data_IF_325172369099
#
_entry.id   IF_325172369099
#
_cell.length_a   1.000
_cell.length_b   1.000
_cell.length_c   1.000
_cell.angle_alpha   90.00
_cell.angle_beta   90.00
_cell.angle_gamma   90.00
#
_symmetry.space_group_name_H-M   'P 1'
#
loop_
_entity.id
_entity.type
_entity.pdbx_description
1 polymer ?
#
# COMPACT_ATOMS: atom_id res chain seq x y z
N UNK A 1 7.88 -2.62 15.21
CA UNK A 1 7.94 -1.35 15.17
C UNK A 1 6.99 -0.70 14.58
N UNK A 2 6.23 0.63 14.59
CA UNK A 2 5.67 2.05 14.33
C UNK A 2 6.23 2.82 14.35
N UNK A 3 4.87 4.22 14.06
CA UNK A 3 5.54 5.74 13.79
C UNK A 3 6.09 5.64 12.37
N UNK A 4 6.42 7.38 12.55
CA UNK A 4 7.10 7.61 11.15
C UNK A 4 8.45 7.36 11.29
N UNK A 5 9.21 6.96 10.56
CA UNK A 5 10.89 7.02 10.72
C UNK A 5 11.61 7.86 9.53
N UNK A 6 12.32 8.92 9.96
CA UNK A 6 13.10 9.91 8.66
C UNK A 6 14.59 9.44 8.51
N UNK A 7 14.73 9.02 7.25
CA UNK A 7 16.37 8.73 7.09
C UNK A 7 16.75 9.78 5.57
N UNK A 8 18.07 10.13 6.79
CA UNK A 8 18.76 10.81 5.58
C UNK A 8 20.15 10.27 6.23
N UNK A 9 20.94 9.57 3.97
CA UNK A 9 21.97 9.18 4.12
C UNK A 9 22.59 9.80 2.79
N UNK A 10 23.64 10.28 3.22
CA UNK A 10 24.57 11.38 2.25
C UNK A 10 25.90 10.99 2.03
N UNK A 11 26.65 11.83 1.18
CA UNK A 11 28.57 11.42 1.06
C UNK A 11 28.96 12.30 0.53
N UNK A 12 29.82 12.67 0.15
CA UNK A 12 30.79 14.08 -0.40
C UNK A 12 29.43 14.54 -1.64
N UNK A 13 28.78 13.86 -2.61
CA UNK A 13 28.73 13.66 -3.83
C UNK A 13 26.77 13.71 -4.35
N UNK A 14 26.06 12.68 -3.03
CA UNK A 14 25.11 12.09 -3.01
C UNK A 14 24.28 12.67 -1.65
N UNK A 15 22.89 12.73 -1.66
CA UNK A 15 22.01 12.78 0.23
C UNK A 15 20.89 12.37 -0.96
N UNK A 16 20.54 11.67 0.11
CA UNK A 16 18.84 10.87 0.35
C UNK A 16 18.14 11.41 1.42
N UNK A 17 16.78 11.79 1.49
CA UNK A 17 16.14 12.59 2.65
C UNK A 17 14.80 12.02 2.52
N UNK A 18 14.03 11.00 3.10
CA UNK A 18 12.96 10.35 2.89
C UNK A 18 12.25 10.45 4.35
N UNK A 19 10.89 9.89 4.40
CA UNK A 19 10.19 9.28 5.48
C UNK A 19 9.41 8.08 5.14
N UNK A 20 10.02 7.17 6.28
CA UNK A 20 8.77 5.93 6.16
C UNK A 20 7.87 5.65 6.85
N UNK A 21 6.68 5.31 6.39
CA UNK A 21 5.19 5.52 7.34
C UNK A 21 5.01 3.99 7.24
N UNK A 22 5.19 2.95 7.03
CA UNK A 22 4.83 1.57 6.62
C UNK A 22 6.44 0.56 7.19
N UNK A 23 5.98 -0.32 7.54
CA UNK A 23 6.89 -1.65 7.28
C UNK A 23 7.39 -1.79 6.16
N UNK A 24 6.49 -1.81 5.07
CA UNK A 24 6.96 -2.23 3.60
C UNK A 24 6.83 -0.75 2.81
N UNK A 25 8.40 -0.61 1.92
CA UNK A 25 8.58 0.95 1.01
C UNK A 25 9.25 -0.38 -0.41
N UNK A 26 8.35 0.31 -1.55
CA UNK A 26 9.51 -0.53 -2.42
C UNK A 26 9.55 1.02 -3.19
N UNK A 27 10.71 0.47 -3.52
CA UNK A 27 11.61 1.31 -4.69
C UNK A 27 12.16 0.88 -6.06
N UNK A 28 11.21 1.68 -7.15
CA UNK A 28 10.70 0.81 -8.51
C UNK A 28 11.64 2.06 -9.15
N UNK A 29 12.13 1.46 -10.38
CA UNK A 29 12.47 2.06 -11.39
C UNK A 29 13.63 1.50 -12.20
N UNK A 30 14.04 1.96 -13.18
CA UNK A 30 15.16 1.28 -14.46
C UNK A 30 16.32 1.02 -13.95
N UNK A 31 17.44 0.84 -14.43
CA UNK A 31 18.57 0.59 -14.28
C UNK A 31 19.43 1.94 -14.02
N UNK A 32 20.13 2.28 -13.19
CA UNK A 32 20.86 3.67 -12.84
C UNK A 32 20.48 5.04 -12.33
N UNK A 33 19.04 4.32 -11.67
CA UNK A 33 17.96 5.39 -11.34
C UNK A 33 18.98 5.99 -9.73
N UNK A 34 19.84 5.62 -9.43
CA UNK A 34 20.23 5.76 -7.43
C UNK A 34 19.91 4.43 -6.50
N UNK A 35 18.56 3.62 -6.89
CA UNK A 35 18.42 2.88 -5.99
C UNK A 35 19.58 1.98 -5.69
N UNK A 36 20.62 1.03 -6.32
CA UNK A 36 21.72 0.15 -5.85
C UNK A 36 22.43 1.30 -5.12
N UNK A 37 23.14 2.48 -5.38
CA UNK A 37 23.54 3.75 -4.61
C UNK A 37 23.32 3.92 -3.34
N UNK A 38 21.68 3.92 -2.62
CA UNK A 38 20.83 3.87 -1.41
C UNK A 38 21.31 3.21 -0.85
N UNK A 39 21.57 1.82 -1.22
CA UNK A 39 21.36 0.65 -0.70
C UNK A 39 22.84 0.05 -0.49
N UNK A 40 23.90 0.68 -0.97
CA UNK A 40 25.57 0.90 -0.99
C UNK A 40 26.23 1.71 -0.15
N UNK A 41 25.32 2.39 0.17
CA UNK A 41 25.74 3.58 1.31
C UNK A 41 25.28 3.25 2.50
N UNK A 42 24.31 2.73 2.31
CA UNK A 42 23.58 1.54 3.93
C UNK A 42 24.65 0.75 4.24
N UNK A 43 24.91 0.06 3.53
CA UNK A 43 26.01 -1.47 3.66
C UNK A 43 26.94 -0.82 3.87
N UNK A 44 28.03 0.30 3.26
CA UNK A 44 29.16 0.71 3.76
C UNK A 44 29.16 1.18 5.17
N UNK A 45 28.26 2.40 5.89
CA UNK A 45 27.79 2.94 7.06
C UNK A 45 27.31 2.06 7.66
N UNK A 46 26.91 0.38 7.80
CA UNK A 46 26.91 -0.52 8.64
C UNK A 46 27.67 -1.39 8.63
N UNK A 47 28.76 -1.66 7.84
CA UNK A 47 30.04 -2.25 7.98
C UNK A 47 30.54 -2.09 8.48
N UNK A 48 31.04 -0.17 8.48
CA UNK A 48 32.26 0.70 8.65
C UNK A 48 32.29 1.87 9.03
N UNK A 49 30.72 2.25 10.03
CA UNK A 49 30.24 3.47 10.57
C UNK A 49 30.56 4.53 9.85
N UNK A 50 30.95 5.44 10.57
CA UNK A 50 31.81 6.88 9.87
C UNK A 50 32.67 6.93 9.09
N UNK A 51 33.89 5.69 8.96
CA UNK A 51 35.00 5.26 8.42
C UNK A 51 34.60 4.88 6.66
N UNK A 52 32.94 4.92 6.81
CA UNK A 52 33.03 5.03 5.18
C UNK A 52 32.77 5.92 4.33
N UNK A 53 32.92 7.01 5.08
CA UNK A 53 32.54 8.35 4.77
C UNK A 53 31.31 8.79 4.30
N UNK A 54 30.16 7.93 4.66
CA UNK A 54 28.76 8.01 4.23
C UNK A 54 28.61 8.58 6.28
N UNK A 55 27.59 9.57 6.14
CA UNK A 55 26.75 9.55 6.88
C UNK A 55 25.26 9.06 7.41
N UNK A 56 24.43 8.30 7.94
CA UNK A 56 23.40 8.19 7.86
C UNK A 56 22.96 8.58 9.65
N UNK A 57 21.47 9.01 8.95
CA UNK A 57 20.99 9.37 10.63
C UNK A 57 19.26 9.17 10.34
N UNK A 58 19.23 8.37 11.47
CA UNK A 58 17.92 7.64 11.57
C UNK A 58 17.61 7.65 13.00
N UNK A 59 16.54 7.43 13.65
CA UNK A 59 15.84 6.93 14.88
C UNK A 59 16.17 5.11 15.18
N UNK A 60 16.31 4.56 14.14
CA UNK A 60 16.66 3.35 13.82
C UNK A 60 17.60 2.94 13.33
N UNK A 61 18.15 1.19 14.01
CA UNK A 61 18.88 0.97 13.26
C UNK A 61 19.07 0.83 11.47
N UNK A 62 19.59 1.14 10.50
CA UNK A 62 19.51 0.63 9.26
C UNK A 62 20.48 -0.29 8.93
N UNK A 63 20.16 -1.19 8.48
CA UNK A 63 21.14 -2.44 7.90
C UNK A 63 20.74 -2.99 6.89
N UNK A 64 21.79 -3.82 6.11
CA UNK A 64 21.00 -4.24 4.55
C UNK A 64 20.97 -5.69 4.79
N UNK A 65 19.87 -6.41 3.80
CA UNK A 65 19.66 -8.03 3.97
C UNK A 65 20.53 -8.67 2.30
N UNK A 66 20.99 -9.79 2.58
CA UNK A 66 21.35 -9.82 1.47
C UNK A 66 21.68 -11.34 1.31
N UNK A 67 22.44 -12.15 0.22
CA UNK A 67 22.88 -13.68 0.00
C UNK A 67 21.78 -14.90 0.23
N UNK A 68 22.84 -15.97 0.68
CA UNK A 68 22.30 -17.44 0.65
C UNK A 68 21.40 -17.02 2.07
N UNK A 69 21.93 -16.91 3.14
CA UNK A 69 21.97 -16.51 4.30
C UNK A 69 20.61 -16.06 5.28
N UNK A 70 20.03 -14.96 4.55
CA UNK A 70 19.23 -14.16 4.46
C UNK A 70 18.43 -14.37 5.53
N UNK A 71 17.97 -15.83 6.20
CA UNK A 71 17.01 -16.38 7.08
C UNK A 71 16.96 -16.35 8.28
N UNK A 72 18.81 -16.59 8.52
CA UNK A 72 19.50 -16.44 9.56
C UNK A 72 20.05 -14.99 9.82
N UNK A 73 20.49 -14.33 9.37
CA UNK A 73 20.52 -12.83 9.75
C UNK A 73 19.69 -12.16 9.80
N UNK A 74 17.94 -12.66 9.24
CA UNK A 74 16.67 -11.98 9.43
C UNK A 74 16.56 -12.33 11.05
N UNK A 75 16.50 -12.85 11.54
CA UNK A 75 16.23 -13.67 12.57
C UNK A 75 16.96 -12.74 13.96
N UNK A 76 17.94 -12.21 13.96
CA UNK A 76 19.19 -11.59 14.58
C UNK A 76 18.55 -9.91 14.27
N UNK A 77 18.11 -9.17 13.39
CA UNK A 77 17.53 -8.34 12.83
C UNK A 77 16.43 -7.82 13.55
N UNK A 78 16.08 -7.02 14.73
CA UNK A 78 15.09 -6.42 15.54
C UNK A 78 14.89 -4.50 15.44
N UNK A 79 14.01 -4.47 15.65
CA UNK A 79 12.98 -2.92 15.64
C UNK A 79 14.31 -2.18 14.91
N UNK A 80 14.68 -2.87 13.20
CA UNK A 80 15.68 -1.96 12.63
C UNK A 80 14.56 -1.92 11.18
N UNK A 81 15.41 -0.71 10.19
CA UNK A 81 15.18 -0.73 8.54
C UNK A 81 16.23 -1.46 8.04
N UNK A 82 15.19 -2.56 7.54
CA UNK A 82 16.32 -3.48 6.51
C UNK A 82 15.89 -3.17 5.04
N UNK A 83 17.59 -3.14 4.61
CA UNK A 83 17.37 -2.44 3.10
C UNK A 83 17.85 -3.23 2.37
N UNK A 84 17.08 -3.50 1.53
CA UNK A 84 17.21 -5.24 -0.04
C UNK A 84 17.18 -4.73 -1.24
N UNK A 85 18.65 -5.03 -1.47
CA UNK A 85 18.83 -4.63 -3.22
C UNK A 85 17.93 -5.61 -4.08
N UNK A 86 17.87 -5.13 -5.88
CA UNK A 86 17.17 -5.88 -6.67
C UNK A 86 18.03 -7.13 -6.64
N UNK A 87 19.43 -7.53 -6.75
CA UNK A 87 19.83 -8.64 -6.71
C UNK A 87 19.38 -9.58 -5.99
N UNK A 88 18.83 -10.07 -5.25
CA UNK A 88 18.35 -10.63 -3.91
C UNK A 88 16.91 -11.37 -4.29
N UNK A 89 16.99 -12.75 -4.91
CA UNK A 89 15.33 -13.10 -5.82
C UNK A 89 14.42 -13.66 -4.70
N UNK A 90 15.40 -13.81 -3.32
CA UNK A 90 14.23 -14.25 -2.37
C UNK A 90 13.28 -13.35 -2.10
N UNK A 91 13.30 -12.31 -2.43
CA UNK A 91 12.18 -11.37 -1.76
C UNK A 91 11.09 -11.62 -2.80
N UNK A 92 10.79 -12.28 -3.69
CA UNK A 92 9.61 -12.85 -4.46
C UNK A 92 8.75 -14.16 -3.78
N UNK A 93 9.61 -15.01 -2.64
CA UNK A 93 9.54 -16.31 -2.68
C UNK A 93 8.43 -16.03 -1.36
N UNK A 94 7.53 -16.98 -1.00
CA UNK A 94 6.46 -17.59 -0.05
C UNK A 94 7.08 -17.20 1.79
N UNK A 95 8.21 -17.84 1.13
CA UNK A 95 9.05 -18.00 2.85
C UNK A 95 10.00 -17.15 3.30
N UNK A 96 10.40 -15.65 2.42
CA UNK A 96 10.14 -14.06 2.53
C UNK A 96 9.19 -13.52 3.27
N UNK A 97 7.90 -13.66 2.74
CA UNK A 97 6.72 -13.14 3.08
C UNK A 97 6.53 -13.59 4.25
N UNK A 98 6.53 -14.91 4.39
CA UNK A 98 6.43 -15.80 5.75
C UNK A 98 7.28 -15.15 6.84
N UNK A 99 8.42 -14.79 6.22
CA UNK A 99 9.54 -14.65 7.50
C UNK A 99 9.38 -12.78 8.09
N UNK A 100 9.30 -12.03 7.14
CA UNK A 100 8.96 -10.93 7.54
C UNK A 100 7.70 -10.36 8.26
N UNK A 101 6.67 -10.68 7.90
CA UNK A 101 5.19 -10.72 8.79
C UNK A 101 5.49 -11.05 10.11
N UNK A 102 6.41 -11.86 10.22
CA UNK A 102 6.82 -11.93 12.08
C UNK A 102 8.45 -11.28 12.69
N UNK A 103 8.46 -10.44 12.11
CA UNK A 103 9.55 -8.97 12.73
C UNK A 103 8.57 -7.84 12.78
N UNK A 104 9.63 -7.70 13.69
CA UNK A 104 9.20 -5.80 14.26
C UNK A 104 10.06 -4.39 13.54
N UNK A 105 10.16 -5.43 12.21
CA UNK A 105 11.30 -4.17 11.19
C UNK A 105 10.58 -3.90 10.20
N UNK A 106 10.95 -2.52 9.54
CA UNK A 106 10.34 -2.08 8.13
C UNK A 106 11.71 -2.26 7.44
N UNK A 107 10.93 -2.47 5.79
CA UNK A 107 11.70 -3.06 4.69
C UNK A 107 11.83 -1.72 3.85
N UNK A 108 12.81 -1.74 3.14
CA UNK A 108 13.22 -0.79 2.08
C UNK A 108 13.80 -1.74 1.08
N UNK A 109 12.77 -1.86 0.18
CA UNK A 109 13.06 -3.21 -1.15
C UNK A 109 13.18 -1.99 -2.36
N UNK A 110 14.62 -2.52 -2.66
CA UNK A 110 14.24 -1.93 -4.59
C UNK A 110 14.33 -3.04 -5.26
N UNK A 111 13.51 -2.76 -6.34
CA UNK A 111 13.20 -3.71 -7.29
C UNK A 111 12.89 -3.29 -8.91
N UNK A 112 13.11 -4.18 -10.05
CA UNK A 112 12.29 -3.28 -10.61
C UNK A 112 11.11 -4.14 -11.17
N UNK A 113 10.80 -5.07 -10.57
CA UNK A 113 9.31 -5.74 -10.84
C UNK A 113 8.36 -5.90 -9.34
N UNK A 114 7.24 -6.26 -9.84
CA UNK A 114 6.35 -6.12 -8.23
C UNK A 114 6.88 -7.37 -7.59
N UNK A 115 6.20 -7.38 -6.28
CA UNK A 115 7.25 -8.41 -5.47
C UNK A 115 5.36 -9.25 -4.85
N UNK A 116 4.46 -10.15 -5.74
CA UNK A 116 3.25 -10.77 -5.09
C UNK A 116 3.09 -11.13 -4.17
N UNK A 117 4.09 -11.31 -3.52
CA UNK A 117 4.24 -12.20 -2.13
C UNK A 117 3.88 -11.34 -0.89
N UNK A 118 4.08 -9.79 -1.34
CA UNK A 118 4.07 -8.94 -0.18
C UNK A 118 2.77 -8.07 -0.44
N UNK A 119 1.89 -7.77 0.42
CA UNK A 119 0.75 -6.91 0.55
C UNK A 119 1.72 -5.49 0.86
N UNK A 120 2.04 -4.53 -0.22
CA UNK A 120 2.40 -3.53 0.14
C UNK A 120 1.24 -2.67 -0.61
N UNK A 121 1.52 -1.27 0.08
CA UNK A 121 0.77 -0.72 -0.39
C UNK A 121 0.92 0.31 -1.58
N UNK A 122 -0.23 0.80 -2.39
CA UNK A 122 -0.12 1.48 -3.44
C UNK A 122 0.50 2.96 -3.28
N UNK A 123 0.62 3.30 -2.37
CA UNK A 123 0.95 4.81 -1.84
C UNK A 123 2.30 4.43 -1.49
N UNK A 124 3.04 2.94 -1.36
CA UNK A 124 4.47 2.48 -0.47
C UNK A 124 5.26 2.72 -1.43
N UNK A 125 5.36 3.12 -2.48
CA UNK A 125 5.85 2.38 -3.86
C UNK A 125 6.55 3.74 -4.87
N UNK A 126 7.77 4.06 -4.42
CA UNK A 126 8.27 5.27 -5.09
C UNK A 126 9.54 4.86 -6.15
N UNK A 127 9.70 6.24 -6.90
CA UNK A 127 10.98 6.44 -7.80
C UNK A 127 11.79 6.95 -6.87
N UNK A 128 13.22 7.19 -7.58
CA UNK A 128 14.33 7.82 -7.28
C UNK A 128 14.08 8.98 -8.27
N UNK A 129 14.47 10.29 -8.15
CA UNK A 129 14.94 11.36 -9.17
C UNK A 129 15.69 12.71 -8.55
N UNK A 130 16.76 13.08 -9.41
CA UNK A 130 17.53 13.84 -9.31
C UNK A 130 16.54 15.19 -8.62
N UNK A 131 16.61 16.13 -7.79
CA UNK A 131 15.75 17.48 -7.01
C UNK A 131 16.61 18.91 -7.31
N UNK A 132 18.12 18.49 -7.03
CA UNK A 132 18.78 19.75 -7.80
C UNK A 132 20.46 19.07 -7.04
N UNK A 133 21.17 20.33 -7.28
CA UNK A 133 22.24 20.59 -6.79
C UNK A 133 22.77 21.73 -5.31
N UNK A 134 23.23 21.61 -4.78
CA UNK A 134 23.51 22.73 -3.31
C UNK A 134 24.95 23.45 -3.57
N UNK A 135 24.91 24.64 -3.69
CA UNK A 135 26.17 25.57 -3.42
C UNK A 135 27.15 25.06 -4.46
N UNK A 136 28.58 25.89 -4.67
CA UNK A 136 29.39 25.43 -5.23
C UNK A 136 30.00 23.50 -5.56
N UNK A 137 29.59 23.62 -4.07
CA UNK A 137 30.26 21.58 -4.18
C UNK A 137 28.89 21.19 -4.71
N UNK A 138 29.28 20.07 -5.93
CA UNK A 138 28.18 19.70 -6.82
C UNK A 138 27.33 18.23 -5.99
N UNK A 139 27.20 18.39 -4.70
CA UNK A 139 26.60 17.70 -4.40
C UNK A 139 24.92 17.22 -4.60
N UNK A 140 24.41 16.45 -5.21
CA UNK A 140 23.10 15.80 -5.50
C UNK A 140 22.12 15.63 -4.57
N UNK A 141 20.88 16.36 -4.88
CA UNK A 141 19.68 15.82 -3.86
C UNK A 141 18.28 14.49 -4.71
N UNK A 142 18.57 13.63 -3.94
CA UNK A 142 17.74 12.49 -4.55
C UNK A 142 16.43 12.49 -3.84
N UNK A 143 15.41 12.65 -4.30
CA UNK A 143 14.08 12.72 -3.85
C UNK A 143 13.28 11.44 -4.36
N UNK A 144 12.35 10.47 -3.23
CA UNK A 144 11.70 9.89 -3.16
C UNK A 144 10.00 11.00 -3.60
N UNK A 145 9.99 9.80 -5.37
CA UNK A 145 8.30 10.24 -5.60
C UNK A 145 7.54 9.20 -5.71
N UNK A 146 6.22 9.41 -5.26
CA UNK A 146 5.30 7.95 -5.66
C UNK A 146 5.39 7.76 -7.38
N UNK A 147 5.42 6.74 -7.35
CA UNK A 147 5.41 6.38 -8.81
C UNK A 147 3.51 6.10 -9.38
N UNK A 148 2.84 5.95 -8.79
CA UNK A 148 1.37 6.17 -8.55
C UNK A 148 1.05 6.95 -7.73
N UNK A 149 0.20 8.08 -8.16
CA UNK A 149 -0.77 9.00 -8.05
C UNK A 149 -2.21 8.55 -7.76
N UNK A 150 -2.49 7.67 -6.84
CA UNK A 150 -4.12 7.14 -6.68
C UNK A 150 -4.95 8.28 -7.08
N UNK A 151 -4.91 9.35 -7.08
CA UNK A 151 -5.79 10.31 -7.76
C UNK A 151 -5.97 10.59 -9.38
N UNK A 152 -4.92 10.19 -9.48
CA UNK A 152 -5.04 10.40 -10.78
C UNK A 152 -5.82 9.00 -11.59
N UNK A 153 -6.49 8.05 -11.08
CA UNK A 153 -7.13 7.30 -11.57
C UNK A 153 -8.51 7.58 -10.86
N UNK A 154 -8.76 8.29 -10.33
CA UNK A 154 -10.04 8.70 -9.57
C UNK A 154 -11.01 9.47 -10.23
N UNK A 155 -12.29 9.24 -11.17
CA UNK A 155 -12.86 10.35 -11.78
C UNK A 155 -14.09 10.36 -11.04
N UNK A 156 -14.90 11.31 -11.30
CA UNK A 156 -16.12 11.19 -11.01
C UNK A 156 -16.81 10.55 -12.26
N UNK A 157 -17.74 9.12 -12.05
CA UNK A 157 -17.89 8.67 -12.75
C UNK A 157 -19.44 8.09 -12.74
N UNK A 158 -20.19 7.49 -13.28
CA UNK A 158 -21.30 6.67 -12.91
C UNK A 158 -21.04 5.42 -13.79
N UNK A 159 -20.93 4.66 -12.73
CA UNK A 159 -20.01 3.00 -12.91
C UNK A 159 -21.59 2.15 -13.86
N UNK A 160 -21.51 1.95 -14.83
CA UNK A 160 -22.07 0.56 -15.82
C UNK A 160 -22.14 -0.61 -14.72
N UNK A 161 -20.43 -0.84 -14.45
CA UNK A 161 -20.62 -2.22 -13.99
C UNK A 161 -19.22 -1.86 -12.77
N UNK A 162 -19.63 -2.52 -11.51
CA UNK A 162 -18.47 -2.63 -10.69
C UNK A 162 -17.63 -3.70 -10.66
N UNK A 163 -15.85 -3.98 -10.67
CA UNK A 163 -15.27 -4.89 -9.71
C UNK A 163 -14.88 -4.84 -8.94
N UNK A 164 -14.95 -5.75 -7.48
CA UNK A 164 -14.37 -6.06 -6.28
C UNK A 164 -13.55 -6.66 -6.32
N UNK A 165 -12.24 -6.39 -5.79
CA UNK A 165 -10.74 -6.89 -5.12
C UNK A 165 -11.76 -8.82 -5.04
N UNK A 166 -12.09 -8.56 -3.86
CA UNK A 166 -12.82 -9.78 -3.11
C UNK A 166 -14.07 -10.29 -3.26
N UNK A 167 -14.97 -11.64 -2.29
CA UNK A 167 -16.06 -11.79 -2.26
C UNK A 167 -16.62 -11.88 -0.84
N UNK A 168 -15.90 -10.97 -0.28
CA UNK A 168 -16.24 -10.64 1.41
C UNK A 168 -17.15 -9.45 1.89
N UNK A 169 -17.25 -8.91 2.85
CA UNK A 169 -18.20 -7.76 3.36
C UNK A 169 -17.73 -6.85 2.20
N UNK A 170 -17.21 -5.99 1.64
CA UNK A 170 -16.79 -4.82 0.47
C UNK A 170 -17.85 -5.54 -0.65
N UNK A 171 -17.52 -6.60 -0.97
CA UNK A 171 -18.19 -7.39 -2.28
C UNK A 171 -19.99 -7.11 -2.24
N UNK A 172 -20.33 -7.79 -0.88
CA UNK A 172 -21.56 -7.95 0.06
C UNK A 172 -21.91 -6.48 -0.28
N UNK A 173 -21.58 -5.84 0.19
CA UNK A 173 -21.66 -4.24 0.40
C UNK A 173 -22.16 -3.33 -0.71
N UNK A 174 -20.82 -3.51 -2.19
CA UNK A 174 -21.52 -2.74 -3.39
C UNK A 174 -22.53 -3.55 -4.14
N UNK A 175 -22.34 -5.12 -4.12
CA UNK A 175 -23.14 -5.53 -4.65
C UNK A 175 -24.52 -5.31 -4.14
N UNK A 176 -24.76 -5.09 -2.94
CA UNK A 176 -26.34 -4.93 -2.51
C UNK A 176 -26.77 -3.37 -3.04
N UNK A 177 -25.68 -2.29 -3.01
CA UNK A 177 -26.04 -0.44 -2.82
C UNK A 177 -25.95 -0.71 -4.27
N UNK A 178 -25.58 -1.45 -5.33
CA UNK A 178 -25.11 -0.57 -6.35
C UNK A 178 -26.36 -1.49 -7.41
N UNK A 179 -26.92 -2.58 -6.96
CA UNK A 179 -28.19 -3.65 -7.31
C UNK A 179 -29.03 -2.78 -7.47
N UNK A 180 -29.15 -2.28 -5.99
CA UNK A 180 -30.79 -1.08 -5.92
C UNK A 180 -30.82 0.01 -6.63
N UNK A 181 -29.76 0.33 -7.55
CA UNK A 181 -29.56 1.41 -8.63
C UNK A 181 -29.58 0.54 -10.43
N UNK A 182 -29.67 -1.07 -10.10
CA UNK A 182 -29.51 -1.35 -11.48
C UNK A 182 -28.22 -1.45 -11.83
N UNK A 183 -27.30 -1.50 -11.24
CA UNK A 183 -26.07 -1.43 -11.93
C UNK A 183 -24.78 -3.00 -10.96
N UNK A 184 -24.77 -3.75 -11.58
CA UNK A 184 -24.21 -4.73 -11.63
C UNK A 184 -23.09 -4.79 -10.79
N UNK A 185 -22.39 -5.75 -9.64
CA UNK A 185 -20.86 -5.97 -9.22
C UNK A 185 -20.84 -7.21 -9.41
N UNK A 186 -19.48 -7.16 -9.93
CA UNK A 186 -18.84 -8.36 -9.93
C UNK A 186 -17.70 -8.55 -8.64
N UNK A 187 -17.15 -9.37 -8.44
CA UNK A 187 -15.70 -10.26 -7.55
C UNK A 187 -14.65 -10.65 -9.12
N UNK A 188 -13.60 -9.96 -8.44
CA UNK A 188 -12.42 -10.87 -8.88
C UNK A 188 -11.99 -11.80 -8.01
N UNK A 189 -12.32 -12.52 -7.06
CA UNK A 189 -12.06 -13.52 -6.50
C UNK A 189 -10.37 -13.39 -6.13
N UNK A 190 -10.06 -12.06 -5.64
CA UNK A 190 -8.54 -11.50 -5.34
C UNK A 190 -7.60 -10.85 -6.43
N UNK A 191 -7.09 -9.64 -5.93
CA UNK A 191 -6.60 -9.04 -6.44
C UNK A 191 -5.96 -9.07 -7.62
N UNK A 192 -5.19 -10.67 -7.43
CA UNK A 192 -4.25 -10.83 -8.98
C UNK A 192 -5.28 -11.39 -10.16
N UNK A 193 -6.38 -11.14 -10.10
CA UNK A 193 -7.54 -11.96 -10.65
C UNK A 193 -7.93 -10.22 -11.45
N UNK A 194 -7.62 -9.36 -11.04
CA UNK A 194 -8.39 -7.83 -11.45
C UNK A 194 -8.04 -7.43 -12.46
N UNK A 195 -6.89 -7.94 -13.14
CA UNK A 195 -6.08 -7.68 -14.60
C UNK A 195 -6.84 -8.66 -15.39
N UNK A 196 -7.04 -9.95 -15.19
CA UNK A 196 -7.74 -10.56 -16.11
C UNK A 196 -9.28 -10.26 -16.16
N UNK A 197 -10.10 -10.22 -15.01
CA UNK A 197 -10.97 -10.08 -15.40
C UNK A 197 -11.32 -8.35 -16.06
N UNK A 198 -10.78 -7.93 -15.52
CA UNK A 198 -10.65 -6.25 -16.58
C UNK A 198 -10.45 -6.23 -17.92
N UNK A 199 -9.58 -7.52 -18.54
CA UNK A 199 -8.99 -7.62 -19.81
C UNK A 199 -10.46 -8.23 -20.74
N UNK A 200 -10.93 -9.27 -19.78
CA UNK A 200 -12.20 -9.65 -20.71
C UNK A 200 -13.59 -8.84 -20.52
N UNK A 201 -13.73 -7.61 -19.35
CA UNK A 201 -14.39 -6.56 -19.88
C UNK A 201 -14.51 -6.09 -21.09
N UNK A 202 -13.12 -5.60 -21.36
CA UNK A 202 -12.97 -4.66 -22.78
C UNK A 202 -12.54 -4.79 -23.80
N UNK A 203 -13.45 -6.50 -24.09
CA UNK A 203 -13.03 -7.09 -25.11
C UNK A 203 -14.84 -6.81 -25.73
N UNK A 204 -15.75 -6.45 -24.51
CA UNK A 204 -17.18 -5.86 -25.35
C UNK A 204 -16.58 -5.01 -26.30
N UNK A 205 -18.25 -4.42 -27.23
CA UNK A 205 -18.14 -3.94 -28.24
C UNK A 205 -18.37 -2.33 -27.67
N UNK A 206 -18.60 -2.14 -26.82
CA UNK A 206 -19.31 -0.74 -26.41
C UNK A 206 -18.29 -0.58 -24.88
N UNK A 207 -17.45 0.55 -25.15
CA UNK A 207 -16.85 0.89 -23.86
C UNK A 207 -18.05 1.40 -22.86
N UNK A 208 -18.18 0.88 -21.78
CA UNK A 208 -19.05 1.26 -20.67
C UNK A 208 -18.19 1.44 -19.42
N UNK A 209 -18.69 2.26 -19.10
CA UNK A 209 -17.79 2.77 -17.66
C UNK A 209 -17.64 1.55 -16.40
N UNK A 210 -16.46 0.86 -15.95
CA UNK A 210 -16.01 0.28 -15.46
C UNK A 210 -15.45 0.53 -13.85
N UNK A 211 -15.89 1.02 -12.60
CA UNK A 211 -15.45 1.42 -11.68
C UNK A 211 -14.89 -0.40 -11.08
N UNK A 212 -13.49 0.01 -10.89
CA UNK A 212 -12.58 -1.06 -9.71
C UNK A 212 -12.27 -0.87 -8.78
N UNK A 213 -12.39 -1.42 -7.61
CA UNK A 213 -12.54 -1.13 -6.27
C UNK A 213 -11.45 -1.92 -5.60
N UNK A 214 -10.41 -1.79 -5.03
CA UNK A 214 -9.40 -2.92 -4.22
C UNK A 214 -9.30 -2.07 -3.18
N UNK A 215 -8.16 -3.00 -2.27
CA UNK A 215 -7.80 -2.58 -1.08
C UNK A 215 -6.16 -2.34 -1.49
N UNK A 216 -6.14 -0.75 -1.95
CA UNK A 216 -4.91 0.28 -1.69
C UNK A 216 -3.81 -0.18 -0.50
N UNK A 217 -4.36 -0.45 0.72
CA UNK A 217 -3.48 -1.16 1.27
C UNK A 217 -2.57 -2.27 1.12
N UNK A 218 -2.86 -2.94 0.04
CA UNK A 218 -2.36 -4.43 0.09
C UNK A 218 -1.87 -4.69 -1.84
N UNK A 219 -3.11 -3.52 -2.89
CA UNK A 219 -2.91 -3.70 -3.93
C UNK A 219 -1.54 -3.76 -4.92
N UNK A 220 -0.38 -2.88 -4.44
CA UNK A 220 0.68 -2.62 -4.73
C UNK A 220 1.69 -3.30 -5.65
N UNK A 221 1.44 -4.94 -5.80
CA UNK A 221 2.02 -6.10 -6.88
C UNK A 221 1.15 -5.56 -7.82
N UNK A 222 -0.36 -5.44 -7.97
CA UNK A 222 -0.65 -5.33 -9.30
C UNK A 222 -1.01 -3.96 -9.95
N UNK A 223 -0.73 -3.12 -9.57
CA UNK A 223 -0.40 -1.37 -9.82
C UNK A 223 0.18 -1.48 -11.65
N UNK A 224 1.28 -1.80 -11.57
CA UNK A 224 1.66 -1.79 -13.08
C UNK A 224 1.08 -2.34 -13.83
N UNK A 225 0.55 -3.55 -14.14
CA UNK A 225 -0.11 -4.68 -14.99
C UNK A 225 -1.41 -4.17 -15.10
N UNK A 226 -2.00 -3.20 -13.76
CA UNK A 226 -3.76 -2.96 -13.93
C UNK A 226 -3.68 -1.22 -14.44
N UNK A 227 -2.26 -0.90 -14.35
CA UNK A 227 -2.58 0.69 -15.20
C UNK A 227 -1.63 0.83 -16.49
N UNK A 228 -1.12 -0.51 -16.53
CA UNK A 228 -0.72 -0.22 -18.10
C UNK A 228 -2.06 -0.75 -18.79
N UNK A 229 -2.46 -1.94 -18.50
CA UNK A 229 -4.25 -2.44 -18.86
C UNK A 229 -4.76 -0.92 -19.32
N UNK A 230 -5.07 -0.03 -18.56
CA UNK A 230 -6.15 0.93 -18.39
C UNK A 230 -5.90 2.16 -19.21
N UNK A 231 -4.50 2.12 -19.62
CA UNK A 231 -3.77 3.45 -20.05
C UNK A 231 -4.33 4.07 -21.18
N UNK A 232 -5.27 5.08 -21.12
CA UNK A 232 -5.93 5.41 -22.61
C UNK A 232 -7.08 5.30 -22.66
N UNK A 233 -7.63 4.26 -21.59
CA UNK A 233 -9.08 3.66 -21.39
C UNK A 233 -9.81 4.40 -19.94
N UNK A 234 -10.18 5.81 -20.52
CA UNK A 234 -11.00 7.01 -19.47
C UNK A 234 -12.80 6.42 -18.98
N UNK A 235 -12.66 5.45 -19.60
CA UNK A 235 -14.41 4.68 -19.05
C UNK A 235 -13.95 3.82 -17.75
N UNK A 236 -12.47 3.49 -17.48
CA UNK A 236 -12.26 3.05 -16.66
C UNK A 236 -11.67 3.28 -15.03
N UNK A 237 -12.16 3.37 -14.09
CA UNK A 237 -12.00 4.22 -12.87
C UNK A 237 -11.06 3.26 -11.82
N UNK A 238 -9.88 3.21 -11.40
CA UNK A 238 -9.53 2.75 -10.38
C UNK A 238 -10.00 3.28 -8.89
N UNK A 239 -10.54 3.16 -8.08
CA UNK A 239 -10.81 3.61 -6.37
C UNK A 239 -9.86 2.59 -5.40
N UNK A 240 -9.24 2.78 -4.81
CA UNK A 240 -8.22 2.16 -3.85
C UNK A 240 -7.97 2.99 -2.56
N UNK A 241 -9.51 2.57 -1.64
CA UNK A 241 -9.20 3.03 -0.33
C UNK A 241 -8.09 2.54 0.35
N UNK A 242 -8.14 2.71 1.42
CA UNK A 242 -7.04 1.57 2.40
C UNK A 242 -7.43 0.18 2.67
N UNK A 243 -8.61 0.53 2.87
CA UNK A 243 -9.50 -1.09 2.87
C UNK A 243 -11.33 -0.62 2.89
N UNK A 244 -11.67 -1.73 2.97
CA UNK A 244 -13.49 -1.39 2.60
C UNK A 244 -13.71 -1.01 4.66
N UNK A 245 -13.18 -2.02 6.02
CA UNK A 245 -13.36 -1.31 6.64
C UNK A 245 -12.71 0.09 7.35
N UNK A 246 -11.59 0.28 6.50
CA UNK A 246 -11.14 1.81 6.93
C UNK A 246 -12.30 2.79 6.45
N UNK A 247 -13.05 2.51 5.22
CA UNK A 247 -14.42 3.40 4.53
C UNK A 247 -15.72 3.02 5.88
N UNK A 248 -15.91 1.95 6.43
CA UNK A 248 -16.43 2.20 7.65
C UNK A 248 -16.26 3.08 8.85
N UNK A 249 -15.30 2.80 9.39
CA UNK A 249 -14.29 3.72 10.27
C UNK A 249 -14.73 4.90 9.86
N UNK A 250 -14.14 4.96 8.22
CA UNK A 250 -14.13 6.80 8.38
C UNK A 250 -15.84 7.08 8.38
N UNK A 251 -16.64 6.46 7.92
CA UNK A 251 -18.11 6.69 8.03
C UNK A 251 -18.87 7.19 9.55
N UNK A 252 -17.47 7.05 10.34
CA UNK A 252 -17.98 7.30 11.71
C UNK A 252 -19.47 6.91 12.12
N UNK A 253 -19.60 5.65 12.05
CA UNK A 253 -21.17 4.99 12.43
C UNK A 253 -20.97 4.54 13.71
N UNK A 254 -20.04 4.20 14.60
CA UNK A 254 -19.81 4.12 15.69
C UNK A 254 -19.24 5.24 16.60
N UNK A 255 -19.65 6.25 17.43
CA UNK A 255 -18.78 7.43 18.22
C UNK A 255 -17.75 6.99 19.18
N UNK A 256 -16.87 6.98 18.52
CA UNK A 256 -15.45 6.57 19.29
C UNK A 256 -14.60 7.46 19.08
N UNK A 257 -14.21 8.80 19.75
CA UNK A 257 -13.19 9.61 19.82
C UNK A 257 -11.23 8.63 19.25
N UNK A 258 -11.15 7.44 19.70
CA UNK A 258 -9.74 6.89 19.10
C UNK A 258 -10.33 6.36 17.82
N UNK A 259 -11.56 5.98 17.37
CA UNK A 259 -11.19 5.94 15.43
C UNK A 259 -10.63 6.98 14.73
N UNK A 260 -11.36 8.72 15.57
CA UNK A 260 -10.79 9.83 14.61
C UNK A 260 -9.47 9.85 14.77
N UNK A 261 -8.62 9.82 15.99
CA UNK A 261 -7.52 9.36 16.55
C UNK A 261 -6.51 8.44 16.05
N UNK A 262 -6.52 7.51 15.49
CA UNK A 262 -6.16 6.25 14.57
C UNK A 262 -6.58 6.43 12.97
N UNK A 263 -7.39 7.23 12.56
CA UNK A 263 -7.42 7.32 11.28
C UNK A 263 -6.55 8.80 10.78
N UNK A 264 -6.41 9.45 11.75
CA UNK A 264 -5.41 10.40 11.34
C UNK A 264 -3.88 10.37 11.33
N UNK A 265 -3.53 9.61 12.14
CA UNK A 265 -2.21 8.92 11.99
C UNK A 265 -1.80 7.96 12.39
N UNK A 266 -2.56 6.67 11.50
CA UNK A 266 -2.76 5.18 11.16
C UNK A 266 -0.88 4.82 11.97
N UNK A 267 -0.07 5.52 11.21
CA UNK A 267 1.02 4.82 11.66
C UNK A 267 1.77 4.68 13.17
N UNK A 268 1.06 5.80 13.68
CA UNK A 268 1.63 5.55 15.45
C UNK A 268 0.44 4.43 16.51
N UNK A 269 0.23 3.77 15.42
CA UNK A 269 -1.10 2.93 16.04
C UNK A 269 -0.78 1.40 15.65
N UNK A 270 -0.44 1.23 14.17
CA UNK A 270 -0.04 0.15 13.32
C UNK A 270 1.41 -0.39 13.96
N UNK A 271 1.34 -1.57 14.62
CA UNK A 271 2.53 -2.48 15.21
C UNK A 271 2.88 -3.19 13.56
N UNK A 272 4.18 -3.36 13.26
CA UNK A 272 4.62 -4.13 12.05
C UNK A 272 4.31 -5.63 12.47
N UNK A 273 4.66 -5.84 13.61
CA UNK A 273 5.01 -6.98 14.18
C UNK A 273 3.40 -7.71 14.37
N UNK A 274 2.69 -7.18 14.75
CA UNK A 274 1.24 -7.77 14.72
C UNK A 274 0.46 -7.67 13.47
N UNK A 275 0.87 -6.80 12.67
CA UNK A 275 0.02 -6.11 11.41
C UNK A 275 0.84 -6.02 9.91
N UNK A 276 1.08 -7.25 9.19
CA UNK A 276 1.93 -7.27 7.79
C UNK A 276 1.00 -6.08 7.53
N UNK A 277 -0.07 -5.66 6.94
CA UNK A 277 -0.53 -4.51 6.20
C UNK A 277 -1.69 -3.61 7.09
N UNK A 278 -2.03 -2.58 6.92
CA UNK A 278 -2.99 -1.42 7.40
C UNK A 278 -4.43 -2.02 7.65
N UNK A 279 -4.78 -3.13 6.17
CA UNK A 279 -6.14 -3.51 6.06
C UNK A 279 -6.05 -4.87 7.45
N UNK A 280 -5.30 -5.17 7.63
CA UNK A 280 -5.43 -6.31 8.73
C UNK A 280 -5.55 -5.56 10.11
N UNK A 281 -4.73 -4.33 10.46
CA UNK A 281 -5.17 -3.80 11.33
C UNK A 281 -6.55 -3.36 11.68
N UNK A 282 -7.02 -2.51 10.34
CA UNK A 282 -8.61 -1.88 10.17
C UNK A 282 -9.55 -2.59 10.74
N UNK A 283 -9.06 -4.09 10.10
CA UNK A 283 -9.88 -5.17 10.70
C UNK A 283 -10.25 -5.69 11.68
N UNK A 284 -9.13 -5.97 12.23
CA UNK A 284 -8.83 -6.12 14.02
C UNK A 284 -9.67 -4.85 14.28
N UNK A 285 -9.78 -3.81 14.36
CA UNK A 285 -9.82 -2.84 15.04
C UNK A 285 -11.45 -2.05 14.71
N UNK A 286 -11.79 -2.22 13.40
CA UNK A 286 -13.21 -2.57 13.54
C UNK A 286 -14.29 -3.63 13.72
N UNK A 287 -13.50 -4.63 14.04
CA UNK A 287 -13.77 -5.88 14.81
C UNK A 287 -13.99 -5.32 16.28
N UNK A 288 -13.01 -4.93 16.84
CA UNK A 288 -12.92 -4.61 18.51
C UNK A 288 -14.04 -3.39 18.71
N UNK A 289 -14.03 -2.25 17.87
CA UNK A 289 -15.38 -1.44 18.25
C UNK A 289 -16.48 -1.61 18.09
N UNK A 290 -17.15 -2.44 17.14
CA UNK A 290 -18.18 -2.76 16.59
C UNK A 290 -18.92 -4.27 17.83
N UNK A 291 -17.93 -5.08 18.26
CA UNK A 291 -18.45 -6.11 19.15
C UNK A 291 -19.22 -6.20 20.02
N UNK A 292 -19.56 -4.81 20.65
CA UNK A 292 -20.73 -5.02 21.11
C UNK A 292 -21.94 -4.45 21.03
N UNK A 293 -22.44 -3.96 19.87
CA UNK A 293 -22.86 -3.57 19.50
C UNK A 293 -23.87 -3.96 17.73
N UNK A 294 -24.80 -3.84 17.57
CA UNK A 294 -25.93 -3.46 16.22
C UNK A 294 -25.13 -4.02 14.94
N UNK A 295 -23.65 -3.53 15.17
CA UNK A 295 -22.84 -2.95 13.67
C UNK A 295 -22.18 -3.98 13.57
N UNK A 296 -21.90 -5.17 14.55
CA UNK A 296 -21.24 -6.16 14.81
C UNK A 296 -20.70 -6.36 13.56
N UNK A 297 -19.28 -6.00 12.98
CA UNK A 297 -18.55 -6.45 12.04
C UNK A 297 -18.07 -8.11 11.78
N UNK A 298 -18.01 -8.42 10.71
CA UNK A 298 -17.30 -9.38 10.09
C UNK A 298 -16.70 -9.79 8.95
N UNK A 299 -15.14 -9.75 8.32
CA UNK A 299 -14.43 -10.07 7.24
C UNK A 299 -15.57 -10.60 6.47
N UNK A 300 -15.81 -12.04 6.65
CA UNK A 300 -16.56 -12.86 5.39
C UNK A 300 -18.00 -12.61 5.19
N UNK A 301 -18.65 -11.85 6.23
CA UNK A 301 -19.92 -12.10 6.02
C UNK A 301 -20.71 -10.89 6.83
N UNK A 302 -20.87 -10.01 5.55
CA UNK A 302 -21.54 -8.57 6.45
C UNK A 302 -23.12 -8.66 6.89
N UNK A 303 -22.75 -8.36 8.09
CA UNK A 303 -24.23 -7.63 9.00
C UNK A 303 -24.80 -7.07 8.10
N UNK A 304 -26.45 -7.17 7.85
CA UNK A 304 -27.39 -7.06 7.18
C UNK A 304 -27.41 -5.12 7.69
N UNK A 305 -27.60 -5.24 9.16
CA UNK A 305 -27.22 -3.27 9.04
C UNK A 305 -26.41 -2.15 8.42
N UNK A 306 -25.29 -3.33 8.04
CA UNK A 306 -24.86 -2.10 6.92
C UNK A 306 -25.10 -2.04 5.46
N UNK A 307 -26.23 -2.85 5.43
CA UNK A 307 -26.71 -3.08 4.20
C UNK A 307 -28.37 -1.59 4.12
N UNK A 308 -28.28 -1.27 5.59
CA UNK A 308 -29.25 -0.11 6.08
C UNK A 308 -29.63 1.30 4.88
N UNK A 309 -30.44 1.63 4.12
CA UNK A 309 -30.34 3.03 3.62
C UNK A 309 -29.22 4.12 3.91
N UNK A 310 -29.76 4.49 5.28
CA UNK A 310 -29.06 5.82 5.94
C UNK A 310 -27.77 5.09 6.49
N UNK A 311 -27.33 4.29 6.72
CA UNK A 311 -25.95 3.59 7.15
C UNK A 311 -25.46 4.07 5.92
N UNK A 312 -26.02 2.54 4.50
CA UNK A 312 -25.08 2.66 3.66
C UNK A 312 -24.75 4.01 3.06
N UNK A 313 -25.80 4.78 3.24
CA UNK A 313 -25.14 6.45 2.39
C UNK A 313 -24.35 7.00 3.42
N UNK A 314 -24.35 6.95 4.58
CA UNK A 314 -23.22 7.51 5.46
C UNK A 314 -21.58 6.87 4.69
N UNK A 315 -21.90 5.56 4.40
CA UNK A 315 -20.03 4.84 3.54
C UNK A 315 -20.23 4.96 2.74
N UNK A 316 -20.86 5.54 1.49
CA UNK A 316 -20.86 6.39 0.12
C UNK A 316 -20.18 7.35 0.44
N UNK A 317 -20.84 8.17 1.13
CA UNK A 317 -20.71 9.69 1.74
C UNK A 317 -18.75 10.02 1.65
N UNK A 318 -18.63 8.86 2.39
CA UNK A 318 -16.92 8.86 2.01
C UNK A 318 -15.92 8.54 1.07
N UNK A 319 -16.79 7.58 0.00
CA UNK A 319 -16.58 7.23 -0.88
C UNK A 319 -16.59 8.52 -2.00
N UNK A 320 -15.45 9.46 -1.86
CA UNK A 320 -15.57 10.47 -3.10
C UNK A 320 -15.28 9.90 -4.54
N UNK A 321 -15.69 10.96 -5.17
CA UNK A 321 -15.85 10.59 -6.71
C UNK A 321 -16.54 9.33 -7.19
N UNK A 322 -17.23 8.50 -6.58
CA UNK A 322 -18.32 7.30 -7.07
C UNK A 322 -19.61 7.87 -7.45
N UNK A 323 -20.32 8.28 -8.47
CA UNK A 323 -21.49 8.43 -8.23
C UNK A 323 -22.52 7.48 -8.55
N UNK A 324 -23.04 7.17 -7.49
CA UNK A 324 -24.03 5.81 -7.71
C UNK A 324 -25.83 6.85 -8.02
N UNK A 325 -26.12 7.69 -8.11
CA UNK A 325 -27.05 8.15 -7.86
C UNK A 325 -27.36 8.76 -9.40
#
# INVERSE_FOLDING_TARGET
MKGQHRIVIRNKRIQYDFVLKRNLTVIRGDSATGKTTLIDMVREFDENGEASGVTLQCDKACTTLSGKRWETELQEIRDSIVFIDEGNEFIFTNEFAACIQKTDNYYVIATREGIPSLPYSVNEIYGIRNSGKYGELKQTYQEFYHLYNVEDYRKNIKPYQILTEDSNSGYQFFKTVSGRKGIECKSAEGKSNIFAVTSEYMKQERAQPLVIIADGAAFGSEMEKVTNLIRGHQEIVLYLPESFEWLILKANLVEDKEISLVLNAPEDYIESEKYFSWERFFTAFLIQKTRDSYLRYAKKELNSSYLNEKISERILDVIKRIELD
#
